data_IF_688676570493
#
_entry.id   IF_688676570493
#
_cell.length_a   1.000
_cell.length_b   1.000
_cell.length_c   1.000
_cell.angle_alpha   90.00
_cell.angle_beta   90.00
_cell.angle_gamma   90.00
#
_symmetry.space_group_name_H-M   'P 1'
#
loop_
_entity.id
_entity.type
_entity.pdbx_description
1 polymer ?
#
# COMPACT_ATOMS: atom_id res chain seq x y z
N UNK A 1 -11.23 12.65 -44.24
CA UNK A 1 -10.22 12.34 -43.04
C UNK A 1 -8.88 13.10 -43.23
N UNK A 2 -8.93 14.18 -42.56
CA UNK A 2 -7.59 15.04 -42.86
C UNK A 2 -7.07 14.39 -42.07
N UNK A 3 -5.66 14.63 -43.20
CA UNK A 3 -4.40 13.77 -42.82
C UNK A 3 -3.63 15.14 -41.75
N UNK A 4 -3.60 14.13 -40.89
CA UNK A 4 -2.96 14.74 -39.31
C UNK A 4 -1.75 14.91 -39.79
N UNK A 5 -1.34 15.81 -40.17
CA UNK A 5 0.30 16.33 -40.36
C UNK A 5 1.22 15.30 -39.10
N UNK A 6 2.34 15.03 -40.26
CA UNK A 6 3.04 13.80 -39.51
C UNK A 6 4.12 14.40 -38.47
N UNK A 7 3.94 16.07 -38.44
CA UNK A 7 4.68 16.76 -37.20
C UNK A 7 3.74 16.71 -35.73
N UNK A 8 2.12 16.78 -36.36
CA UNK A 8 1.39 16.98 -35.18
C UNK A 8 1.24 15.62 -34.38
N UNK A 9 1.50 14.22 -35.11
CA UNK A 9 1.30 12.69 -34.93
C UNK A 9 2.86 12.93 -33.66
N UNK A 10 3.79 12.98 -34.60
CA UNK A 10 5.46 12.80 -33.50
C UNK A 10 4.89 13.68 -32.27
N UNK A 11 4.44 14.50 -31.94
CA UNK A 11 4.39 15.73 -31.22
C UNK A 11 3.03 15.02 -30.37
N UNK A 12 2.54 14.67 -30.43
CA UNK A 12 1.56 13.71 -29.71
C UNK A 12 1.59 12.73 -28.96
N UNK A 13 2.52 11.62 -29.71
CA UNK A 13 3.47 10.42 -29.15
C UNK A 13 4.42 10.75 -28.67
N UNK A 14 4.80 11.29 -28.61
CA UNK A 14 6.23 12.13 -28.06
C UNK A 14 5.39 12.78 -26.47
N UNK A 15 4.05 13.27 -26.42
CA UNK A 15 3.26 14.02 -25.37
C UNK A 15 2.94 12.85 -24.29
N UNK A 16 2.45 11.82 -25.06
CA UNK A 16 1.61 10.50 -24.55
C UNK A 16 2.80 9.88 -23.71
N UNK A 17 3.98 10.03 -24.28
CA UNK A 17 5.01 9.04 -23.47
C UNK A 17 5.82 9.49 -22.21
N UNK A 18 5.38 10.81 -21.31
CA UNK A 18 5.98 11.83 -20.61
C UNK A 18 4.54 11.74 -19.88
N UNK A 19 3.49 10.83 -20.27
CA UNK A 19 2.40 10.75 -19.20
C UNK A 19 2.23 9.27 -18.65
N UNK A 20 3.49 8.74 -18.02
CA UNK A 20 3.59 7.75 -17.45
C UNK A 20 3.43 8.09 -16.06
N UNK A 21 2.10 7.79 -15.46
CA UNK A 21 1.53 7.92 -13.76
C UNK A 21 1.94 7.00 -13.42
N UNK A 22 3.29 7.08 -12.58
CA UNK A 22 3.89 6.17 -11.79
C UNK A 22 2.61 5.83 -10.64
N UNK A 23 1.96 4.97 -10.34
CA UNK A 23 1.19 4.46 -9.69
C UNK A 23 1.93 3.88 -8.43
N UNK A 24 2.36 4.57 -7.87
CA UNK A 24 2.96 3.80 -6.58
C UNK A 24 2.35 3.47 -5.12
N UNK A 25 2.41 2.19 -5.38
CA UNK A 25 1.14 1.52 -4.15
C UNK A 25 2.09 1.97 -2.67
N UNK A 26 2.04 2.57 -1.93
CA UNK A 26 2.77 3.21 -0.40
C UNK A 26 2.18 1.63 0.76
N UNK A 27 3.03 0.42 0.99
CA UNK A 27 3.25 0.01 2.11
C UNK A 27 2.74 1.16 3.27
N UNK A 28 1.65 0.29 4.09
CA UNK A 28 1.75 0.60 5.50
C UNK A 28 2.65 0.22 6.22
N UNK A 29 3.11 1.18 6.82
CA UNK A 29 4.72 0.17 7.77
C UNK A 29 4.79 0.83 9.13
N UNK A 30 5.20 0.82 9.94
CA UNK A 30 5.49 1.69 11.49
C UNK A 30 6.65 0.90 11.60
N UNK A 31 7.43 1.36 12.61
CA UNK A 31 8.75 0.86 13.25
C UNK A 31 10.00 1.53 12.44
N UNK A 32 11.36 1.60 13.00
CA UNK A 32 12.63 1.87 12.18
C UNK A 32 12.56 1.18 10.49
N UNK A 33 12.77 1.74 9.87
CA UNK A 33 13.10 1.62 8.29
C UNK A 33 14.13 0.54 8.11
N UNK A 34 15.48 0.86 9.02
CA UNK A 34 16.49 0.23 9.09
C UNK A 34 16.98 -1.01 10.44
N UNK A 35 15.45 -1.66 10.55
CA UNK A 35 15.44 -2.77 11.41
C UNK A 35 15.36 -3.98 10.37
N UNK A 36 16.79 -5.07 11.57
CA UNK A 36 17.11 -5.95 10.60
C UNK A 36 16.08 -7.15 10.38
N UNK A 37 14.63 -6.64 11.13
CA UNK A 37 13.93 -7.71 10.85
C UNK A 37 12.53 -7.13 10.03
N UNK A 38 11.58 -7.92 9.70
CA UNK A 38 11.00 -7.00 9.23
C UNK A 38 9.64 -8.52 8.71
N UNK A 39 8.36 -7.56 9.63
CA UNK A 39 7.32 -8.23 9.59
C UNK A 39 6.33 -8.16 8.55
N UNK A 40 5.42 -8.76 7.86
CA UNK A 40 4.53 -8.74 6.86
C UNK A 40 3.81 -9.54 6.97
N UNK A 41 2.59 -8.61 7.73
CA UNK A 41 1.47 -9.19 7.86
C UNK A 41 0.31 -8.75 6.63
N UNK A 42 -0.62 -10.11 5.96
CA UNK A 42 -1.36 -10.04 5.21
C UNK A 42 -2.65 -10.65 5.59
N UNK A 43 -3.16 -9.01 5.80
CA UNK A 43 -5.05 -9.29 6.11
C UNK A 43 -6.08 -8.39 5.82
N UNK A 44 -7.16 -8.94 6.60
CA UNK A 44 -8.41 -8.78 5.54
C UNK A 44 -9.15 -7.87 6.59
N UNK A 45 -9.65 -6.39 6.46
CA UNK A 45 -10.61 -5.72 7.59
C UNK A 45 -11.75 -6.39 7.97
N UNK A 46 -12.45 -7.37 7.25
CA UNK A 46 -13.23 -8.14 7.50
C UNK A 46 -13.18 -9.07 8.21
N UNK A 47 -12.13 -10.16 8.45
CA UNK A 47 -11.48 -11.02 8.60
C UNK A 47 -11.37 -11.39 10.12
N UNK A 48 -12.24 -11.92 11.12
CA UNK A 48 -12.15 -11.91 12.48
C UNK A 48 -10.50 -12.45 13.10
N UNK A 49 -10.47 -13.41 12.51
CA UNK A 49 -8.81 -13.86 12.94
C UNK A 49 -8.11 -12.86 13.02
N UNK A 50 -8.06 -11.97 11.92
CA UNK A 50 -7.30 -10.85 11.93
C UNK A 50 -7.29 -10.03 12.73
N UNK A 51 -8.73 -9.76 13.27
CA UNK A 51 -8.86 -8.26 14.13
C UNK A 51 -8.37 -9.53 15.74
N UNK A 52 -8.22 -10.34 15.91
CA UNK A 52 -7.99 -10.91 17.12
C UNK A 52 -6.36 -10.85 16.81
N UNK A 53 -5.97 -11.11 16.44
CA UNK A 53 -4.08 -10.55 15.60
C UNK A 53 -4.25 -9.22 16.37
N UNK A 54 -4.74 -8.02 16.06
CA UNK A 54 -4.79 -7.15 16.47
C UNK A 54 -4.55 -6.71 17.49
N UNK A 55 -5.85 -7.01 18.02
CA UNK A 55 -5.90 -6.54 20.08
C UNK A 55 -5.29 -8.13 20.71
N UNK A 56 -4.93 -9.40 20.17
CA UNK A 56 -4.05 -10.10 21.12
C UNK A 56 -2.33 -9.82 21.11
N UNK A 57 -2.27 -9.83 19.62
CA UNK A 57 -0.58 -10.15 19.41
C UNK A 57 -0.26 -8.84 19.27
N UNK A 58 -0.69 -8.18 18.45
CA UNK A 58 -0.16 -6.81 17.88
C UNK A 58 0.52 -5.81 18.87
N UNK A 59 -0.30 -5.76 19.69
CA UNK A 59 0.02 -4.93 20.83
C UNK A 59 1.25 -4.93 21.48
N UNK A 60 1.58 -6.52 21.81
CA UNK A 60 2.94 -6.74 22.29
C UNK A 60 4.01 -6.84 21.26
N UNK A 61 3.84 -7.07 20.00
CA UNK A 61 4.59 -7.06 19.19
C UNK A 61 5.39 -5.92 18.63
N UNK A 62 4.35 -4.04 19.45
CA UNK A 62 4.58 -3.34 19.15
C UNK A 62 5.68 -2.81 20.12
N UNK A 63 4.68 -3.03 21.33
CA UNK A 63 5.68 -2.65 22.74
C UNK A 63 7.21 -3.59 23.01
N UNK A 64 7.55 -4.80 22.20
CA UNK A 64 8.55 -5.34 22.57
C UNK A 64 9.54 -5.31 21.56
N UNK A 65 8.92 -5.33 20.76
CA UNK A 65 9.88 -5.08 19.12
C UNK A 65 9.59 -3.52 18.29
N UNK A 66 8.51 -3.34 17.88
CA UNK A 66 8.39 -2.27 17.11
C UNK A 66 8.69 -0.94 17.85
N UNK A 67 8.74 -0.32 18.89
CA UNK A 67 9.17 0.47 19.48
C UNK A 67 10.15 0.64 20.09
N UNK A 68 10.90 -0.78 20.11
CA UNK A 68 12.38 -0.77 20.34
C UNK A 68 13.49 -0.58 18.90
N UNK A 69 12.92 -0.59 18.04
CA UNK A 69 13.73 -0.39 16.66
C UNK A 69 14.29 -2.18 16.19
N UNK A 70 13.69 -2.94 16.73
CA UNK A 70 14.05 -4.31 16.43
C UNK A 70 12.99 -4.87 15.43
N UNK A 71 12.17 -4.34 14.96
CA UNK A 71 11.37 -5.15 14.07
C UNK A 71 10.61 -3.91 13.23
N UNK A 72 10.39 -3.66 11.81
CA UNK A 72 9.91 -2.96 10.78
C UNK A 72 8.40 -4.02 10.62
N UNK A 73 7.09 -3.50 10.60
CA UNK A 73 6.24 -3.80 11.07
C UNK A 73 5.36 -3.37 9.27
N UNK A 74 4.98 -4.04 8.47
CA UNK A 74 4.22 -3.86 7.22
C UNK A 74 2.85 -4.58 7.00
N UNK A 75 1.93 -3.76 6.96
CA UNK A 75 0.19 -3.97 6.68
C UNK A 75 0.10 -4.45 5.85
N UNK A 76 -0.09 -5.64 4.77
CA UNK A 76 -0.25 -5.51 3.15
C UNK A 76 -1.73 -6.08 3.63
N UNK A 77 -2.43 -5.48 2.47
CA UNK A 77 -4.32 -5.44 2.15
C UNK A 77 -4.20 -6.63 1.72
N UNK A 78 -4.91 -7.87 2.16
CA UNK A 78 -5.31 -8.87 1.49
C UNK A 78 -6.82 -8.91 1.57
N UNK A 79 -7.90 -8.07 0.75
CA UNK A 79 -9.00 -8.19 1.34
C UNK A 79 -10.09 -9.56 0.44
N UNK A 80 -10.49 -10.25 1.44
CA UNK A 80 -11.23 -10.96 0.97
C UNK A 80 -12.68 -11.11 0.73
N UNK A 81 -13.04 -9.87 0.43
CA UNK A 81 -14.22 -9.83 0.32
C UNK A 81 -14.48 -7.99 -0.51
N UNK A 82 -15.70 -7.71 -0.71
CA UNK A 82 -15.64 -6.46 -1.27
C UNK A 82 -15.73 -5.23 -0.14
N UNK A 83 -16.08 -5.46 0.65
CA UNK A 83 -16.24 -4.79 2.14
C UNK A 83 -15.33 -4.48 2.58
N UNK A 84 -14.31 -5.21 2.57
CA UNK A 84 -13.15 -5.00 3.35
C UNK A 84 -12.02 -4.42 2.25
N UNK A 85 -12.28 -4.30 0.59
CA UNK A 85 -11.88 -3.90 -0.82
C UNK A 85 -11.93 -2.04 -0.42
N UNK A 86 -13.26 -1.89 0.02
CA UNK A 86 -13.47 -0.95 0.19
C UNK A 86 -13.04 -0.29 1.48
N UNK A 87 -13.10 -1.08 2.46
CA UNK A 87 -12.44 -0.38 3.77
C UNK A 87 -10.90 0.48 3.64
N UNK A 88 -10.25 -0.81 2.59
CA UNK A 88 -8.96 -0.70 2.60
C UNK A 88 -8.42 0.75 1.81
N UNK A 89 -9.32 1.02 0.68
CA UNK A 89 -9.48 1.94 -0.33
C UNK A 89 -9.46 3.24 1.10
N UNK A 90 -10.23 3.41 1.57
CA UNK A 90 -10.64 4.10 2.56
C UNK A 90 -9.44 5.05 3.33
N UNK A 91 -8.60 3.60 3.92
CA UNK A 91 -8.00 3.84 4.88
C UNK A 91 -6.58 4.21 4.35
N UNK A 92 -6.22 3.83 3.19
CA UNK A 92 -5.14 4.57 2.54
C UNK A 92 -5.51 5.93 2.42
N UNK A 93 -6.68 6.10 1.55
CA UNK A 93 -7.00 7.61 1.58
C UNK A 93 -6.95 8.40 2.54
N UNK A 94 -6.61 7.89 3.72
CA UNK A 94 -6.78 8.98 5.11
C UNK A 94 -5.44 8.67 5.23
N UNK A 95 -4.66 7.91 4.80
CA UNK A 95 -3.25 8.38 5.52
C UNK A 95 -2.48 8.64 4.50
N UNK A 96 -2.55 8.93 3.15
CA UNK A 96 -1.88 9.83 2.28
C UNK A 96 -2.24 11.39 3.30
#
# INVERSE_FOLDING_TARGET
>A
MNEMNKKTFKIILILFTFFSFHAESKILSIGNSDAKVTVKVFSSLTCPHCADFHISIYENLKKDFIDKGLVKFEHHAFPLDLAALNAEIIVRCHVN
#
